data_IF_481496779122
#
_entry.id   IF_481496779122
#
_cell.length_a   1.000
_cell.length_b   1.000
_cell.length_c   1.000
_cell.angle_alpha   90.00
_cell.angle_beta   90.00
_cell.angle_gamma   90.00
#
_symmetry.space_group_name_H-M   'P 1'
#
loop_
_entity.id
_entity.type
_entity.pdbx_description
1 polymer ?
#
# COMPACT_ATOMS: atom_id res chain seq x y z
N UNK A 1 -22.94 19.28 3.21
CA UNK A 1 -21.59 19.63 2.39
C UNK A 1 -21.31 19.52 0.95
N UNK A 2 -20.73 20.14 0.11
CA UNK A 2 -20.72 19.77 -0.94
C UNK A 2 -19.49 18.55 -0.91
N UNK A 3 -19.79 17.73 -2.11
CA UNK A 3 -18.88 16.64 -1.83
C UNK A 3 -17.40 16.94 -2.02
N UNK A 4 -17.46 17.85 -3.67
CA UNK A 4 -16.28 18.56 -3.82
C UNK A 4 -15.80 19.43 -2.59
N UNK A 5 -16.08 19.93 -2.07
CA UNK A 5 -15.75 20.78 -0.75
C UNK A 5 -14.58 19.42 0.16
N UNK A 6 -15.37 18.59 0.56
CA UNK A 6 -14.57 17.23 1.58
C UNK A 6 -13.56 17.05 0.46
N UNK A 7 -13.62 16.70 -0.74
CA UNK A 7 -12.30 16.50 -1.14
C UNK A 7 -11.52 17.11 -1.48
N UNK A 8 -11.70 18.35 -1.61
CA UNK A 8 -10.67 19.25 -2.09
C UNK A 8 -10.18 19.69 -0.35
N UNK A 9 -10.91 19.50 0.79
CA UNK A 9 -9.81 19.65 1.68
C UNK A 9 -8.96 18.54 2.27
N UNK A 10 -9.75 16.94 1.67
CA UNK A 10 -8.43 15.54 1.45
C UNK A 10 -7.59 15.84 0.55
N UNK A 11 -7.87 16.58 -0.66
CA UNK A 11 -6.58 16.97 -1.24
C UNK A 11 -5.80 17.99 -0.94
N UNK A 12 -6.06 19.19 -0.53
CA UNK A 12 -5.30 19.90 0.33
C UNK A 12 -4.45 19.25 1.55
N UNK A 13 -5.04 18.17 2.42
CA UNK A 13 -4.31 17.94 3.28
C UNK A 13 -3.40 16.43 2.94
N UNK A 14 -3.39 15.74 2.17
CA UNK A 14 -2.04 15.29 0.96
C UNK A 14 -1.91 16.53 0.68
N UNK A 15 -1.71 17.35 -0.09
CA UNK A 15 -0.45 17.96 -0.96
C UNK A 15 0.16 18.55 0.85
N UNK A 16 -0.38 18.80 1.61
CA UNK A 16 0.34 19.69 2.85
C UNK A 16 1.38 18.39 3.21
N UNK A 17 0.49 17.24 3.06
CA UNK A 17 1.70 16.01 4.43
C UNK A 17 2.93 15.44 3.00
N UNK A 18 2.93 15.40 1.89
CA UNK A 18 3.53 15.13 1.19
C UNK A 18 4.83 16.16 1.11
N UNK A 19 4.16 17.67 1.10
CA UNK A 19 5.11 19.02 0.90
C UNK A 19 6.22 18.75 2.61
N UNK A 20 5.26 18.67 3.70
CA UNK A 20 6.30 18.36 4.72
C UNK A 20 6.92 17.31 5.21
N UNK A 21 6.47 16.19 4.52
CA UNK A 21 7.43 14.68 4.34
C UNK A 21 8.55 15.00 3.39
N UNK A 22 8.53 15.38 2.07
CA UNK A 22 9.43 15.89 1.29
C UNK A 22 10.60 16.94 1.77
N UNK A 23 10.05 17.96 3.03
CA UNK A 23 10.67 18.74 3.45
C UNK A 23 12.00 17.85 4.08
N UNK A 24 11.33 16.87 4.90
CA UNK A 24 11.99 15.85 6.04
C UNK A 24 12.79 15.27 5.56
N UNK A 25 12.59 14.44 4.11
CA UNK A 25 13.15 13.42 3.63
C UNK A 25 14.27 13.82 2.58
N UNK A 26 14.20 15.41 2.34
CA UNK A 26 15.25 16.34 1.91
C UNK A 26 16.03 16.66 2.71
N UNK A 27 15.96 16.80 4.13
CA UNK A 27 17.02 17.70 5.09
C UNK A 27 17.96 16.16 5.37
N UNK A 28 17.08 15.38 5.28
CA UNK A 28 17.53 13.64 5.76
C UNK A 28 18.48 12.89 5.02
N UNK A 29 17.91 13.41 3.67
CA UNK A 29 18.66 12.91 2.61
C UNK A 29 18.71 11.41 2.21
N UNK A 30 17.25 10.79 2.78
CA UNK A 30 17.01 9.79 2.14
C UNK A 30 15.04 9.68 2.13
N UNK A 31 14.60 9.31 1.24
CA UNK A 31 13.38 9.48 0.76
C UNK A 31 12.54 8.28 1.34
N UNK A 32 13.18 7.06 1.92
CA UNK A 32 12.32 5.49 2.04
C UNK A 32 11.72 5.73 2.83
N UNK A 33 11.01 6.85 3.52
CA UNK A 33 10.20 6.66 4.88
C UNK A 33 9.12 7.10 4.34
N UNK A 34 9.29 7.54 2.76
CA UNK A 34 7.85 7.37 2.13
C UNK A 34 7.60 6.36 1.75
N UNK A 35 7.42 5.20 1.88
CA UNK A 35 6.97 3.73 1.46
C UNK A 35 6.04 3.01 2.99
N UNK A 36 6.43 4.17 4.00
CA UNK A 36 6.28 4.15 5.51
C UNK A 36 4.88 4.96 5.80
N UNK A 37 4.97 5.86 5.36
CA UNK A 37 3.85 6.93 5.26
C UNK A 37 2.89 6.67 4.10
N UNK A 38 3.25 6.28 3.32
CA UNK A 38 2.19 5.85 2.19
C UNK A 38 1.07 5.21 3.17
N UNK A 39 1.18 3.76 3.60
CA UNK A 39 0.82 3.31 4.60
C UNK A 39 -0.24 4.26 5.85
N UNK A 40 0.47 5.12 6.45
CA UNK A 40 -0.15 5.98 7.46
C UNK A 40 -0.97 7.25 6.63
N UNK A 41 -0.83 7.64 5.72
CA UNK A 41 -1.27 8.94 4.83
C UNK A 41 -2.84 8.42 4.48
N UNK A 42 -2.58 6.84 4.09
CA UNK A 42 -4.24 6.66 4.17
C UNK A 42 -5.21 6.62 5.10
N UNK A 43 -4.33 6.70 6.02
CA UNK A 43 -4.80 6.54 7.17
C UNK A 43 -5.80 7.77 7.81
N UNK A 44 -4.83 9.07 7.51
CA UNK A 44 -4.65 10.33 7.44
C UNK A 44 -6.05 10.90 6.82
N UNK A 45 -6.33 10.65 5.55
CA UNK A 45 -7.02 10.87 4.95
C UNK A 45 -8.25 10.23 5.20
N UNK A 46 -9.16 8.88 5.61
CA UNK A 46 -9.65 8.65 5.97
C UNK A 46 -10.18 8.91 6.97
N UNK A 47 -9.03 9.61 8.16
CA UNK A 47 -9.65 10.36 9.14
C UNK A 47 -10.04 11.97 8.79
N UNK A 48 -9.41 12.23 7.88
CA UNK A 48 -9.35 13.71 7.39
C UNK A 48 -10.96 14.18 7.21
N UNK A 49 -11.40 12.68 5.92
CA UNK A 49 -13.18 12.72 5.86
C UNK A 49 -13.61 12.81 7.16
N UNK A 50 -13.50 11.26 8.01
CA UNK A 50 -14.18 11.18 9.10
C UNK A 50 -14.38 12.39 9.68
N UNK A 51 -13.76 13.45 10.30
CA UNK A 51 -13.63 14.61 10.80
C UNK A 51 -14.61 15.63 10.11
N UNK A 52 -14.49 15.56 9.02
CA UNK A 52 -15.55 16.62 8.44
C UNK A 52 -16.65 15.90 8.64
N UNK A 53 -17.16 14.52 9.11
CA UNK A 53 -18.29 14.39 8.96
C UNK A 53 -19.54 14.32 10.38
N UNK A 54 -20.58 14.99 10.52
CA UNK A 54 -21.34 15.68 11.50
C UNK A 54 -21.30 14.43 12.10
N UNK A 55 -21.68 12.93 12.04
CA UNK A 55 -22.11 12.12 12.77
C UNK A 55 -21.11 10.77 12.60
N UNK A 56 -20.60 10.06 13.86
CA UNK A 56 -19.90 9.02 13.71
C UNK A 56 -21.28 7.35 13.56
N UNK A 57 -20.96 7.36 12.44
CA UNK A 57 -22.06 6.04 11.79
C UNK A 57 -21.34 4.66 11.98
N UNK A 58 -21.84 3.99 12.31
CA UNK A 58 -21.08 2.44 12.19
C UNK A 58 -20.06 2.43 11.02
N UNK A 59 -20.53 2.70 9.39
CA UNK A 59 -19.63 2.60 8.29
C UNK A 59 -18.62 3.40 8.59
N UNK A 60 -18.72 4.92 8.83
CA UNK A 60 -17.71 5.44 9.42
C UNK A 60 -16.76 4.89 10.07
N UNK A 61 -17.07 4.54 11.02
CA UNK A 61 -15.97 3.87 11.99
C UNK A 61 -15.10 2.84 11.65
N UNK A 62 -16.06 1.79 10.92
CA UNK A 62 -15.85 0.69 10.19
C UNK A 62 -14.67 1.14 8.88
N UNK A 63 -14.66 1.88 8.22
CA UNK A 63 -13.78 1.96 7.59
C UNK A 63 -12.44 2.67 7.74
N UNK A 64 -12.68 3.85 8.90
CA UNK A 64 -11.45 4.46 9.57
C UNK A 64 -10.77 3.45 10.25
N UNK A 65 -11.77 2.65 11.18
CA UNK A 65 -10.87 1.33 12.09
C UNK A 65 -10.15 0.22 10.85
N UNK A 66 -10.59 0.21 10.27
CA UNK A 66 -9.76 -0.96 9.51
C UNK A 66 -9.00 -0.30 8.79
N UNK A 67 -9.02 0.88 8.08
CA UNK A 67 -8.35 1.86 7.12
C UNK A 67 -6.98 1.77 8.41
N UNK A 68 -6.88 2.46 9.28
CA UNK A 68 -6.09 2.73 10.44
C UNK A 68 -5.43 1.51 10.54
N UNK A 69 -6.45 0.19 11.37
CA UNK A 69 -5.37 -0.99 11.95
C UNK A 69 -4.73 -1.84 10.53
N UNK A 70 -4.47 -1.45 9.04
CA UNK A 70 -4.25 -1.88 8.40
C UNK A 70 -3.02 -0.90 8.22
N UNK A 71 -3.19 0.63 8.19
CA UNK A 71 -2.06 1.58 7.91
C UNK A 71 -0.84 1.58 9.24
N UNK A 72 -1.06 1.50 10.39
CA UNK A 72 -0.73 1.55 11.37
C UNK A 72 0.23 0.08 11.34
N UNK A 73 -0.52 -0.88 10.66
CA UNK A 73 0.56 -2.19 11.18
C UNK A 73 1.35 -2.26 10.02
N UNK A 74 1.15 -1.73 8.69
CA UNK A 74 1.49 -1.90 7.79
C UNK A 74 3.06 -0.80 7.68
N UNK A 75 2.69 0.73 7.71
CA UNK A 75 3.56 1.35 8.34
C UNK A 75 4.18 1.36 9.07
N UNK A 76 3.54 1.19 10.18
CA UNK A 76 4.92 0.46 11.66
C UNK A 76 6.24 -0.83 10.97
N UNK A 77 5.34 -1.70 10.34
CA UNK A 77 6.39 -2.58 9.95
C UNK A 77 7.43 -1.93 8.99
N UNK A 78 7.06 -0.91 8.15
CA UNK A 78 7.73 -0.84 7.11
C UNK A 78 8.93 0.26 7.76
N UNK A 79 8.77 1.06 8.96
CA UNK A 79 9.07 2.07 9.46
C UNK A 79 10.05 1.43 9.97
N UNK A 80 9.98 0.36 11.13
CA UNK A 80 10.77 -0.63 11.35
C UNK A 80 11.98 -1.33 11.04
N UNK A 81 11.78 -1.55 9.37
CA UNK A 81 12.08 -2.44 8.66
C UNK A 81 13.27 -1.09 7.74
N UNK A 82 12.87 -0.01 7.58
CA UNK A 82 13.84 1.03 7.42
C UNK A 82 14.71 1.35 8.44
N UNK A 83 14.56 1.35 9.56
CA UNK A 83 15.31 1.88 10.49
C UNK A 83 16.31 0.65 10.81
N UNK A 84 16.03 -0.82 10.99
CA UNK A 84 16.92 -2.03 10.44
C UNK A 84 17.61 -2.12 9.60
N UNK A 85 17.20 -1.65 8.68
CA UNK A 85 17.80 -2.30 7.25
C UNK A 85 18.61 -0.75 6.44
N UNK A 86 18.43 0.43 6.76
CA UNK A 86 18.99 1.63 6.23
C UNK A 86 17.87 2.28 4.65
N UNK A 87 18.63 2.87 3.80
CA UNK A 87 17.68 3.08 2.87
C UNK A 87 17.79 2.52 1.67
N UNK A 88 16.98 2.48 1.19
CA UNK A 88 16.42 1.52 -0.50
C UNK A 88 17.30 1.59 -0.86
N UNK A 89 17.59 0.77 -1.67
CA UNK A 89 18.83 0.55 -2.47
C UNK A 89 17.97 1.04 -4.43
N UNK A 90 16.94 1.46 -4.27
CA UNK A 90 16.01 1.72 -5.02
C UNK A 90 16.30 3.16 -5.28
N UNK A 91 15.85 3.73 -3.89
CA UNK A 91 15.55 5.28 -3.94
C UNK A 91 17.15 5.72 -4.50
N UNK A 92 17.94 5.28 -3.72
CA UNK A 92 19.60 5.83 -3.45
C UNK A 92 20.24 6.08 -5.61
N UNK A 93 19.81 4.53 -5.80
CA UNK A 93 20.07 4.43 -7.06
C UNK A 93 19.15 5.33 -8.58
N UNK A 94 18.06 5.57 -7.99
CA UNK A 94 16.89 7.01 -8.55
C UNK A 94 17.87 8.14 -8.78
N UNK A 95 18.01 8.22 -7.05
CA UNK A 95 18.56 9.72 -6.98
C UNK A 95 20.50 9.79 -7.79
N UNK A 96 20.98 8.89 -7.45
CA UNK A 96 22.45 8.79 -8.35
C UNK A 96 21.78 9.18 -9.85
N UNK A 97 21.10 8.40 -10.51
CA UNK A 97 20.36 8.53 -11.74
C UNK A 97 20.42 10.00 -12.41
N UNK A 98 20.03 10.57 -11.05
CA UNK A 98 19.41 11.82 -11.59
C UNK A 98 19.92 12.45 -11.62
N UNK A 99 21.08 12.77 -10.98
CA UNK A 99 21.98 13.11 -10.58
C UNK A 99 23.23 13.33 -11.92
N UNK A 100 23.56 12.34 -12.33
CA UNK A 100 24.27 11.40 -13.40
C UNK A 100 23.79 12.11 -14.96
N UNK A 101 22.56 11.42 -15.17
CA UNK A 101 21.67 11.88 -16.59
C UNK A 101 21.01 13.37 -16.38
N UNK A 102 20.82 14.30 -15.46
CA UNK A 102 19.74 15.43 -15.33
C UNK A 102 20.30 16.40 -14.71
N UNK A 103 21.74 16.23 -13.98
CA UNK A 103 22.40 17.15 -12.96
C UNK A 103 21.09 18.05 -11.99
N UNK A 104 20.12 16.88 -11.89
CA UNK A 104 19.08 17.48 -10.59
C UNK A 104 19.72 17.15 -9.04
N UNK A 105 20.20 18.18 -8.34
CA UNK A 105 20.44 18.35 -7.01
C UNK A 105 18.92 17.13 -6.31
N UNK A 106 19.12 16.44 -5.05
CA UNK A 106 18.81 15.38 -4.54
C UNK A 106 17.07 16.17 -4.05
N UNK A 107 17.36 17.69 -3.68
CA UNK A 107 15.50 18.47 -3.52
C UNK A 107 14.71 18.21 -4.51
N UNK A 108 15.14 18.62 -5.86
CA UNK A 108 14.62 18.71 -7.02
C UNK A 108 14.65 17.23 -7.38
N UNK A 109 15.52 16.08 -7.11
CA UNK A 109 15.06 14.91 -7.77
C UNK A 109 14.15 13.86 -6.98
N UNK A 110 14.00 14.50 -5.75
CA UNK A 110 13.17 13.71 -4.50
C UNK A 110 11.96 14.16 -4.74
N UNK A 111 11.39 15.18 -4.94
CA UNK A 111 10.24 16.21 -5.01
C UNK A 111 9.62 15.35 -6.62
N UNK A 112 10.42 15.71 -7.67
CA UNK A 112 9.68 15.36 -8.35
C UNK A 112 10.11 13.52 -9.34
N UNK A 113 10.41 12.88 -8.58
CA UNK A 113 10.70 11.47 -9.60
C UNK A 113 10.03 10.56 -8.02
N UNK A 114 9.37 11.14 -6.51
CA UNK A 114 8.91 10.47 -5.84
C UNK A 114 7.84 11.20 -5.19
N UNK A 115 7.53 12.27 -4.51
CA UNK A 115 6.50 12.90 -3.52
C UNK A 115 5.59 13.94 -4.75
N UNK A 116 5.54 13.99 -5.63
CA UNK A 116 4.81 14.89 -6.71
C UNK A 116 3.88 13.88 -7.18
N UNK A 117 4.98 12.23 -7.07
CA UNK A 117 3.75 11.25 -8.05
C UNK A 117 3.07 10.69 -7.24
N UNK A 118 3.16 10.52 -5.85
CA UNK A 118 2.96 9.38 -4.80
C UNK A 118 1.58 10.61 -3.74
N UNK A 119 1.72 11.80 -4.13
CA UNK A 119 0.22 12.28 -3.59
C UNK A 119 -0.96 12.15 -4.33
N UNK A 120 -1.05 12.32 -5.89
CA UNK A 120 -2.54 11.97 -6.57
C UNK A 120 -2.54 10.32 -6.37
N UNK A 121 -1.50 9.83 -6.77
CA UNK A 121 -1.50 8.35 -6.53
C UNK A 121 -2.18 7.60 -4.97
N UNK A 122 -1.57 7.96 -3.86
CA UNK A 122 -2.61 7.92 -2.39
C UNK A 122 -3.73 8.38 -2.78
N UNK A 123 -4.43 9.53 -3.30
CA UNK A 123 -5.59 10.47 -2.69
C UNK A 123 -6.28 9.36 -3.93
N UNK A 124 -5.90 9.21 -5.00
CA UNK A 124 -7.13 7.80 -5.97
C UNK A 124 -7.41 6.71 -4.92
N UNK A 125 -6.25 6.22 -4.63
CA UNK A 125 -6.20 4.54 -3.94
C UNK A 125 -7.16 4.98 -2.44
N UNK A 126 -7.04 6.34 -2.04
CA UNK A 126 -7.59 6.40 -0.48
C UNK A 126 -9.42 6.53 -1.07
N UNK A 127 -9.83 6.26 -2.46
CA UNK A 127 -11.53 6.95 -2.43
C UNK A 127 -11.92 5.98 -1.62
N UNK A 128 -12.31 4.72 -1.65
CA UNK A 128 -13.02 3.63 -0.60
C UNK A 128 -12.70 4.49 0.48
N UNK A 129 -11.90 5.11 1.17
CA UNK A 129 -12.43 5.69 2.61
C UNK A 129 -12.98 6.70 2.93
N UNK A 130 -12.63 7.56 1.62
CA UNK A 130 -13.51 8.56 1.81
C UNK A 130 -14.74 9.06 1.16
N UNK A 131 -14.87 8.33 0.21
CA UNK A 131 -16.00 8.78 -0.68
C UNK A 131 -17.30 7.30 0.30
N UNK A 132 -16.56 6.37 0.71
CA UNK A 132 -17.69 5.64 1.16
C UNK A 132 -18.03 6.03 2.79
N UNK A 133 -17.38 7.17 3.40
CA UNK A 133 -17.46 8.04 4.49
C UNK A 133 -18.75 9.05 4.08
N UNK A 134 -18.79 9.76 3.13
CA UNK A 134 -19.21 10.99 2.72
C UNK A 134 -20.90 10.92 3.02
N UNK A 135 -21.79 9.82 2.43
CA UNK A 135 -23.01 9.46 2.15
C UNK A 135 -23.81 8.39 3.52
N UNK A 136 -24.64 9.24 4.09
CA UNK A 136 -24.70 8.70 5.57
C UNK A 136 -25.88 7.31 5.17
N UNK A 137 -26.57 7.07 3.88
CA UNK A 137 -27.63 6.26 3.75
C UNK A 137 -27.07 5.43 2.75
N UNK A 138 -27.31 3.70 2.80
CA UNK A 138 -28.16 3.57 3.96
C UNK A 138 -27.62 3.24 5.46
N UNK A 139 -27.88 3.67 6.53
CA UNK A 139 -27.49 3.76 7.94
C UNK A 139 -27.20 2.69 7.96
N UNK A 140 -28.08 1.26 8.46
CA UNK A 140 -27.72 0.09 8.55
C UNK A 140 -26.58 -0.51 7.52
N UNK A 141 -25.62 -1.47 7.88
CA UNK A 141 -24.65 -1.80 7.40
C UNK A 141 -25.06 -3.72 6.70
N UNK A 142 -25.15 -2.96 5.40
CA UNK A 142 -25.84 -4.43 4.43
C UNK A 142 -24.78 -5.64 4.61
N UNK A 143 -24.88 -6.70 3.72
CA UNK A 143 -24.23 -7.80 3.37
C UNK A 143 -22.74 -7.42 2.80
N UNK A 144 -22.99 -6.63 1.91
CA UNK A 144 -21.73 -6.68 1.11
C UNK A 144 -20.60 -5.74 1.85
N UNK A 145 -21.43 -5.04 3.28
CA UNK A 145 -20.20 -4.26 3.88
C UNK A 145 -19.64 -4.89 5.02
N UNK A 146 -20.56 -5.96 5.50
CA UNK A 146 -19.82 -7.14 6.36
C UNK A 146 -18.68 -8.19 5.65
N UNK A 147 -19.20 -8.71 4.41
CA UNK A 147 -18.31 -9.11 3.14
C UNK A 147 -16.98 -8.58 2.63
N UNK A 148 -17.20 -6.71 2.66
CA UNK A 148 -15.76 -6.50 2.43
C UNK A 148 -15.02 -6.23 3.89
N UNK A 149 -15.79 -6.32 5.26
CA UNK A 149 -15.09 -6.03 6.39
C UNK A 149 -14.56 -7.38 6.74
N UNK A 150 -15.03 -8.81 6.17
CA UNK A 150 -13.89 -10.26 6.38
C UNK A 150 -13.02 -9.83 5.06
N UNK A 151 -13.18 -9.81 4.13
CA UNK A 151 -12.04 -9.28 3.19
C UNK A 151 -10.81 -8.59 3.57
N UNK A 152 -11.41 -7.76 4.27
CA UNK A 152 -10.30 -6.23 4.60
C UNK A 152 -9.93 -7.35 6.13
N UNK A 153 -9.91 -7.70 6.68
CA UNK A 153 -9.25 -8.75 8.07
C UNK A 153 -8.88 -9.41 7.66
N UNK A 154 -9.08 -10.27 6.23
CA UNK A 154 -8.22 -11.65 5.94
C UNK A 154 -7.13 -10.98 5.32
N UNK A 155 -7.36 -9.64 4.54
CA UNK A 155 -5.73 -8.82 3.99
C UNK A 155 -4.87 -8.79 4.99
N UNK A 156 -5.38 -8.21 5.96
CA UNK A 156 -4.22 -7.80 6.72
C UNK A 156 -3.90 -9.07 7.87
N UNK A 157 -4.36 -10.16 7.55
CA UNK A 157 -3.80 -11.49 8.56
C UNK A 157 -2.98 -12.05 7.16
N UNK A 158 -3.44 -12.16 5.99
CA UNK A 158 -2.60 -12.77 5.36
C UNK A 158 -1.41 -12.24 5.04
N UNK A 159 -1.35 -10.52 4.47
CA UNK A 159 -0.40 -9.63 4.34
C UNK A 159 0.48 -9.80 6.04
N UNK A 160 0.10 -10.37 7.23
CA UNK A 160 0.91 -9.95 7.80
C UNK A 160 1.59 -11.28 8.62
N UNK A 161 0.91 -12.86 8.31
CA UNK A 161 1.53 -13.81 8.43
C UNK A 161 2.66 -14.00 6.96
N UNK A 162 2.52 -13.45 5.42
CA UNK A 162 3.43 -13.55 4.73
C UNK A 162 4.90 -12.60 4.83
N UNK A 163 4.58 -11.33 6.07
CA UNK A 163 6.03 -10.60 6.10
C UNK A 163 6.69 -11.11 7.15
N UNK A 164 5.71 -11.93 8.26
CA UNK A 164 6.49 -12.59 9.38
C UNK A 164 7.18 -13.79 8.74
N UNK A 165 6.89 -14.61 7.91
CA UNK A 165 6.98 -15.81 7.05
C UNK A 165 8.94 -15.01 6.71
N UNK A 166 8.69 -13.90 6.23
CA UNK A 166 9.97 -13.53 5.13
C UNK A 166 10.66 -12.80 5.91
N UNK A 167 10.29 -12.15 7.00
CA UNK A 167 11.33 -11.60 8.00
C UNK A 167 11.96 -12.83 8.62
N UNK A 168 11.63 -14.28 9.45
CA UNK A 168 11.87 -14.97 9.75
C UNK A 168 12.44 -15.71 9.03
N UNK A 169 12.69 -15.82 7.54
CA UNK A 169 13.13 -16.49 6.52
C UNK A 169 14.55 -15.78 6.27
N UNK A 170 14.92 -14.60 6.32
CA UNK A 170 15.87 -13.22 6.16
C UNK A 170 16.55 -13.59 7.46
N UNK A 171 16.50 -13.72 8.58
CA UNK A 171 16.88 -13.53 9.80
C UNK A 171 17.68 -14.80 10.21
N UNK A 172 17.55 -15.91 9.03
CA UNK A 172 18.14 -17.30 9.29
C UNK A 172 19.52 -16.79 8.80
N UNK A 173 20.66 -16.79 9.08
CA UNK A 173 21.72 -16.84 7.82
C UNK A 173 22.19 -18.51 6.95
N UNK A 174 21.68 -19.35 7.65
CA UNK A 174 21.44 -20.76 6.62
C UNK A 174 20.94 -20.39 5.70
N UNK A 175 20.18 -19.17 5.22
CA UNK A 175 19.20 -18.77 4.24
C UNK A 175 19.55 -18.13 3.08
N UNK A 176 20.86 -17.48 3.75
CA UNK A 176 21.60 -16.73 2.26
C UNK A 176 21.52 -17.43 1.45
N UNK A 177 21.32 -16.35 -0.17
CA UNK A 177 21.58 -17.07 -1.36
C UNK A 177 19.71 -17.99 -1.51
N UNK A 178 18.76 -18.08 -0.54
CA UNK A 178 17.82 -18.83 -0.76
C UNK A 178 16.60 -18.50 -1.12
N UNK A 179 15.42 -18.86 -1.61
CA UNK A 179 14.22 -18.33 -1.79
C UNK A 179 13.55 -19.32 -0.81
N UNK A 180 12.35 -18.09 -0.11
CA UNK A 180 11.27 -18.49 0.67
C UNK A 180 9.93 -19.07 -0.24
N UNK A 181 9.98 -20.98 -0.19
CA UNK A 181 9.11 -21.09 -1.40
C UNK A 181 7.78 -22.27 -0.65
N UNK A 182 7.99 -22.02 1.16
CA UNK A 182 7.18 -22.21 1.76
C UNK A 182 6.05 -21.16 2.52
N UNK A 183 5.31 -22.11 3.14
CA UNK A 183 3.94 -21.20 3.91
C UNK A 183 3.15 -20.59 2.65
N UNK A 184 2.84 -19.49 2.86
CA UNK A 184 1.95 -18.58 1.91
C UNK A 184 2.75 -17.94 0.34
N UNK A 185 4.05 -18.13 1.21
CA UNK A 185 5.27 -18.33 -0.40
C UNK A 185 5.04 -18.86 -1.20
N UNK A 186 4.65 -19.98 -0.85
CA UNK A 186 4.38 -21.58 -1.51
C UNK A 186 3.31 -21.34 -2.83
N UNK A 187 1.90 -20.62 -2.18
CA UNK A 187 0.69 -20.49 -2.99
C UNK A 187 0.99 -19.07 -3.90
N UNK A 188 1.48 -18.41 -3.77
CA UNK A 188 1.74 -16.57 -3.91
C UNK A 188 3.25 -16.40 -3.83
N UNK A 189 3.35 -15.74 -4.75
CA UNK A 189 5.01 -15.31 -4.93
C UNK A 189 5.16 -13.62 -4.34
N UNK A 190 3.75 -12.77 -3.93
CA UNK A 190 3.20 -12.06 -3.45
C UNK A 190 2.28 -11.40 -2.30
N UNK A 191 2.47 -12.86 -1.14
CA UNK A 191 1.56 -12.69 -0.16
C UNK A 191 1.03 -11.28 0.65
N UNK A 192 1.90 -10.56 0.49
CA UNK A 192 1.98 -9.10 1.11
C UNK A 192 1.23 -8.40 0.11
N UNK A 193 1.57 -7.99 -1.18
CA UNK A 193 0.62 -7.46 -2.04
C UNK A 193 -0.58 -8.11 -2.52
N UNK A 194 -0.66 -9.41 -2.14
CA UNK A 194 -2.53 -10.30 -1.82
C UNK A 194 -2.91 -9.40 -1.07
N UNK A 195 -2.74 -9.60 0.03
CA UNK A 195 -3.35 -9.01 1.04
C UNK A 195 -3.79 -7.76 1.39
N UNK A 196 -2.93 -6.92 0.77
CA UNK A 196 -3.44 -4.83 0.50
C UNK A 196 -4.32 -5.04 -0.59
N UNK A 197 -4.48 -6.00 -1.28
CA UNK A 197 -5.42 -5.82 -2.70
C UNK A 197 -6.71 -6.06 -1.85
N UNK A 198 -6.55 -7.46 -1.26
CA UNK A 198 -8.10 -7.96 -0.22
C UNK A 198 -8.70 -6.93 0.50
N UNK A 199 -7.49 -5.84 1.39
CA UNK A 199 -7.71 -4.67 2.26
C UNK A 199 -8.78 -3.79 1.69
N UNK A 200 -7.84 -3.34 0.22
CA UNK A 200 -8.45 -2.26 -0.14
C UNK A 200 -10.01 -2.62 -1.08
N UNK A 201 -10.14 -3.84 -1.66
CA UNK A 201 -11.31 -4.21 -2.59
C UNK A 201 -11.87 -4.68 -1.22
N UNK A 202 -12.13 -5.05 0.13
CA UNK A 202 -12.85 -5.11 1.16
C UNK A 202 -13.37 -3.80 1.69
N UNK A 203 -12.60 -2.16 1.67
CA UNK A 203 -12.91 -1.33 2.33
C UNK A 203 -13.57 -0.57 1.15
N UNK A 204 -13.62 -1.07 -0.38
CA UNK A 204 -14.79 -0.74 -1.74
C UNK A 204 -15.69 -1.25 -1.24
N UNK A 205 -15.82 -2.70 -0.39
CA UNK A 205 -16.98 -3.28 -0.68
C UNK A 205 -17.79 -2.27 0.40
N UNK A 206 -17.37 -1.93 1.70
CA UNK A 206 -18.05 -1.27 2.41
C UNK A 206 -18.65 -0.04 2.12
N UNK A 207 -17.86 0.89 1.33
CA UNK A 207 -17.67 1.92 0.84
C UNK A 207 -19.49 1.88 -0.54
N UNK A 208 -19.40 0.82 -1.19
CA UNK A 208 -20.31 0.78 -2.71
C UNK A 208 -21.23 0.40 -2.15
N UNK A 209 -21.64 0.36 -0.73
CA UNK A 209 -22.85 0.34 -0.30
C UNK A 209 -24.03 1.48 -0.52
N UNK A 210 -23.06 2.96 -0.28
CA UNK A 210 -23.39 3.84 -0.25
C UNK A 210 -23.58 4.46 -2.09
N UNK A 211 -24.66 4.82 -2.56
CA UNK A 211 -24.23 5.44 -3.73
C UNK A 211 -23.09 6.05 -4.33
N UNK A 212 -22.56 6.92 -3.83
CA UNK A 212 -21.15 7.60 -4.11
C UNK A 212 -19.86 6.75 -3.75
N UNK A 213 -19.82 5.83 -2.99
CA UNK A 213 -19.00 4.52 -2.85
C UNK A 213 -18.51 4.01 -4.16
N UNK A 214 -19.38 3.84 -4.68
CA UNK A 214 -19.02 3.17 -6.33
C UNK A 214 -17.86 3.60 -7.34
N UNK A 215 -18.10 4.86 -6.71
CA UNK A 215 -17.12 5.90 -7.67
C UNK A 215 -16.09 5.80 -6.99
N UNK A 216 -15.71 5.29 -6.10
CA UNK A 216 -14.15 4.87 -5.17
C UNK A 216 -13.60 3.42 -6.02
N UNK A 217 -14.12 2.73 -7.07
CA UNK A 217 -13.76 1.97 -8.14
C UNK A 217 -12.50 2.24 -8.37
N UNK A 218 -12.05 3.08 -8.96
CA UNK A 218 -10.44 3.48 -9.68
C UNK A 218 -9.75 3.18 -8.18
N UNK A 219 -9.89 3.58 -6.99
CA UNK A 219 -8.57 3.06 -6.18
C UNK A 219 -8.45 2.01 -5.76
N UNK A 220 -8.76 0.98 -5.59
CA UNK A 220 -8.78 -0.65 -5.74
C UNK A 220 -8.45 -1.17 -7.02
N UNK A 221 -8.51 -0.93 -7.74
CA UNK A 221 -8.28 -0.59 -9.84
C UNK A 221 -6.32 -1.08 -9.99
N UNK A 222 -6.56 1.03 -9.56
CA UNK A 222 -5.26 1.52 -9.10
C UNK A 222 -4.22 0.79 -8.47
N UNK A 223 -4.74 0.58 -6.85
CA UNK A 223 -3.90 0.00 -6.30
C UNK A 223 -3.15 -1.24 -6.78
N UNK A 224 -4.22 -2.31 -7.61
CA UNK A 224 -3.85 -3.71 -7.81
C UNK A 224 -2.61 -3.38 -9.44
N UNK A 225 -3.30 -2.89 -10.07
CA UNK A 225 -2.39 -2.30 -11.07
C UNK A 225 -0.93 -2.22 -10.66
N UNK A 226 -0.87 -0.90 -10.02
CA UNK A 226 0.84 -0.70 -9.10
C UNK A 226 1.47 -1.91 -8.67
N UNK A 227 0.48 -2.69 -7.71
CA UNK A 227 0.87 -3.69 -7.19
C UNK A 227 1.49 -4.98 -8.27
N UNK A 228 1.19 -5.24 -9.47
CA UNK A 228 1.12 -6.02 -10.25
C UNK A 228 1.56 -5.81 -11.08
N UNK A 229 1.96 -4.45 -11.86
CA UNK A 229 2.87 -4.11 -12.73
C UNK A 229 4.12 -2.89 -12.94
N UNK A 230 3.92 -2.50 -12.00
CA UNK A 230 4.60 -1.01 -11.53
C UNK A 230 5.62 -0.64 -10.17
N UNK A 231 5.02 -1.98 -8.99
CA UNK A 231 5.46 -1.51 -8.18
C UNK A 231 6.52 -2.70 -7.79
N UNK A 232 7.14 -2.91 -6.31
CA UNK A 232 8.81 -3.68 -6.50
C UNK A 232 8.45 -5.04 -7.30
N UNK A 233 7.48 -5.81 -7.32
CA UNK A 233 7.08 -6.79 -7.96
C UNK A 233 7.84 -7.37 -9.06
N UNK A 234 7.74 -6.77 -10.29
CA UNK A 234 8.32 -7.27 -11.46
C UNK A 234 9.75 -6.42 -11.42
N UNK A 235 10.52 -5.53 -10.81
CA UNK A 235 11.71 -5.01 -10.53
C UNK A 235 12.62 -5.60 -9.99
N UNK A 236 11.89 -6.41 -8.79
CA UNK A 236 12.78 -7.40 -7.90
C UNK A 236 12.75 -8.95 -8.30
N UNK A 237 11.39 -9.35 -9.03
CA UNK A 237 11.79 -10.57 -9.85
C UNK A 237 12.63 -10.37 -10.93
N UNK A 238 12.85 -9.54 -11.65
CA UNK A 238 13.99 -9.73 -12.81
C UNK A 238 15.63 -9.26 -12.20
N UNK A 239 15.61 -8.48 -10.81
CA UNK A 239 16.69 -8.74 -10.35
C UNK A 239 17.42 -10.08 -9.89
N UNK A 240 16.04 -10.53 -8.91
CA UNK A 240 16.49 -12.45 -8.53
C UNK A 240 16.17 -13.22 -9.35
N UNK A 241 16.07 -13.25 -10.34
CA UNK A 241 15.93 -13.63 -11.60
C UNK A 241 17.83 -14.39 -12.17
N UNK A 242 18.24 -13.06 -12.02
CA UNK A 242 19.73 -12.78 -12.08
C UNK A 242 19.82 -12.81 -10.75
N UNK A 243 20.09 -12.79 -10.20
CA UNK A 243 20.86 -13.51 -8.25
C UNK A 243 21.14 -14.99 -8.38
N UNK A 244 20.14 -15.65 -8.42
CA UNK A 244 19.43 -17.02 -7.67
C UNK A 244 18.99 -17.86 -8.48
N UNK A 245 19.73 -18.53 -8.69
CA UNK A 245 19.25 -20.18 -10.07
C UNK A 245 18.08 -20.41 -9.91
N UNK A 246 17.68 -21.18 -8.63
CA UNK A 246 16.37 -21.21 -7.94
C UNK A 246 15.36 -20.55 -8.46
N UNK A 247 14.95 -19.50 -8.79
CA UNK A 247 14.53 -18.39 -8.31
C UNK A 247 13.14 -18.63 -9.74
N UNK A 248 13.95 -19.02 -10.71
CA UNK A 248 13.21 -18.78 -11.91
C UNK A 248 12.54 -20.32 -12.06
N UNK A 249 12.54 -21.71 -11.26
CA UNK A 249 11.62 -22.40 -11.00
C UNK A 249 10.89 -22.43 -9.80
N UNK A 250 11.22 -21.11 -9.44
CA UNK A 250 9.99 -20.70 -8.15
C UNK A 250 8.79 -20.08 -8.68
N UNK A 251 8.94 -19.25 -9.91
CA UNK A 251 8.28 -18.54 -10.79
C UNK A 251 7.33 -19.90 -11.49
N UNK A 252 8.44 -20.37 -12.25
CA UNK A 252 7.91 -21.20 -13.65
C UNK A 252 6.30 -21.91 -12.11
N UNK A 253 6.57 -22.39 -10.93
CA UNK A 253 5.46 -23.03 -10.26
C UNK A 253 4.70 -22.30 -9.08
N UNK A 254 5.12 -20.86 -9.21
CA UNK A 254 4.47 -20.18 -8.06
C UNK A 254 3.27 -18.90 -8.48
N UNK A 255 2.10 -18.86 -8.17
CA UNK A 255 1.56 -17.67 -8.43
C UNK A 255 2.28 -16.61 -8.65
N UNK A 256 1.66 -15.54 -9.48
CA UNK A 256 2.53 -14.21 -9.18
C UNK A 256 1.57 -13.38 -8.25
N UNK A 257 0.23 -13.48 -7.84
CA UNK A 257 -0.51 -12.65 -7.24
C UNK A 257 -1.91 -13.19 -6.68
N UNK A 258 -2.23 -13.50 -7.11
CA UNK A 258 -3.39 -14.10 -6.44
C UNK A 258 -3.08 -16.01 -6.27
N UNK A 259 -2.91 -16.01 -4.79
CA UNK A 259 -2.94 -17.66 -4.14
C UNK A 259 -3.38 -18.64 -4.98
N UNK A 260 -2.35 -19.79 -5.76
CA UNK A 260 -3.18 -20.55 -5.98
C UNK A 260 -2.04 -21.97 -5.80
N UNK A 261 -2.77 -23.14 -5.75
CA UNK A 261 -1.60 -24.61 -5.69
C UNK A 261 -0.89 -24.41 -6.65
N UNK A 262 0.82 -24.56 -5.65
CA UNK A 262 1.93 -24.79 -7.23
C UNK A 262 1.86 -25.40 -8.18
N UNK A 263 2.38 -25.34 -9.62
CA UNK A 263 1.91 -26.23 -10.55
C UNK A 263 3.04 -27.30 -10.71
N UNK A 264 3.07 -28.18 -10.80
CA UNK A 264 4.39 -29.95 -10.56
C UNK A 264 5.07 -29.46 -12.30
N UNK A 265 6.42 -29.47 -11.68
CA UNK A 265 7.58 -28.97 -13.02
C UNK A 265 7.21 -30.37 -13.68
#
# INVERSE_FOLDING_TARGET
MEILKILAIDAVTVVIAFTTLWAICSSIRDVTMVDAWWALGMALLALATFVQMDVATDRRVLLLGLCALWAFRLGGYLFWRWRDHGPDRRYVRMMEKAQEKRGWGYARASFWLVFVTQAPLQFIVALPVMLGQIQAEPVALGGLAYAGAALALFGIAFESIGDFQLTRFRKNPANAGKVLNTGLWRYTRHPNYFGDACVWWGLFAIGAETGIGWFALPGPILLTWTLMKWSGAPTLEFRMRKTKPQYADYIATTSGFVPWPPKRL
#
